data_IF_788978512594
#
_entry.id   IF_788978512594
#
_cell.length_a   1.000
_cell.length_b   1.000
_cell.length_c   1.000
_cell.angle_alpha   90.00
_cell.angle_beta   90.00
_cell.angle_gamma   90.00
#
_symmetry.space_group_name_H-M   'P 1'
#
loop_
_entity.id
_entity.type
_entity.pdbx_description
1 polymer ?
#
# COMPACT_ATOMS: atom_id res chain seq x y z
N UNK A 1 -21.42 0.09 -11.68
CA UNK A 1 -22.29 1.36 -12.06
C UNK A 1 -22.55 1.59 -10.49
N UNK A 2 -22.01 2.80 -9.94
CA UNK A 2 -23.02 3.91 -9.07
C UNK A 2 -22.31 5.40 -9.61
N UNK A 3 -22.64 5.92 -10.68
CA UNK A 3 -22.50 7.25 -10.96
C UNK A 3 -23.77 8.23 -9.79
N UNK A 4 -22.16 8.79 -9.26
CA UNK A 4 -23.12 10.23 -8.31
C UNK A 4 -22.63 11.74 -9.06
N UNK A 5 -23.39 11.71 -9.26
CA UNK A 5 -24.15 13.16 -9.77
C UNK A 5 -24.07 14.31 -9.05
N UNK A 6 -23.00 14.84 -8.77
CA UNK A 6 -23.02 15.57 -7.79
C UNK A 6 -22.92 17.29 -8.69
N UNK A 7 -24.76 17.77 -8.95
CA UNK A 7 -24.68 19.07 -9.47
C UNK A 7 -24.67 19.93 -8.11
N UNK A 8 -23.56 20.75 -7.44
CA UNK A 8 -22.89 21.43 -6.82
C UNK A 8 -21.56 21.93 -6.79
N UNK A 9 -21.82 23.70 -6.72
CA UNK A 9 -20.81 24.13 -7.40
C UNK A 9 -19.83 24.08 -5.95
N UNK A 10 -18.32 23.45 -6.67
CA UNK A 10 -17.09 23.52 -5.94
C UNK A 10 -16.27 24.63 -5.90
N UNK A 11 -16.10 25.25 -5.39
CA UNK A 11 -15.28 26.36 -5.22
C UNK A 11 -13.51 25.78 -5.91
N UNK A 12 -13.57 26.73 -6.89
CA UNK A 12 -12.16 26.38 -7.49
C UNK A 12 -11.05 27.02 -7.12
N UNK A 13 -10.26 26.35 -5.99
CA UNK A 13 -8.41 26.40 -5.88
C UNK A 13 -8.27 25.50 -6.97
N UNK A 14 -7.51 26.11 -7.30
CA UNK A 14 -7.30 25.99 -8.83
C UNK A 14 -6.17 25.36 -9.01
N UNK A 15 -6.15 24.21 -9.13
CA UNK A 15 -5.80 22.74 -9.72
C UNK A 15 -5.53 22.79 -10.59
N UNK A 16 -4.53 22.94 -11.86
CA UNK A 16 -4.23 22.80 -12.63
C UNK A 16 -4.98 21.52 -13.43
N UNK A 17 -5.77 21.76 -14.65
CA UNK A 17 -6.02 20.84 -15.70
C UNK A 17 -5.76 19.81 -15.91
N UNK A 18 -6.45 18.00 -15.75
CA UNK A 18 -5.17 17.60 -15.43
C UNK A 18 -4.97 17.12 -17.17
N UNK A 19 -3.16 16.85 -16.93
CA UNK A 19 -2.67 16.85 -18.29
C UNK A 19 -3.13 15.55 -18.88
N UNK A 20 -4.17 15.31 -20.01
CA UNK A 20 -4.53 14.68 -20.45
C UNK A 20 -3.83 14.14 -22.35
N UNK A 21 -2.88 15.44 -22.65
CA UNK A 21 -1.99 14.57 -23.74
C UNK A 21 -0.83 14.66 -23.35
N UNK A 22 -0.26 13.08 -23.64
CA UNK A 22 1.62 13.19 -23.54
C UNK A 22 2.28 13.59 -22.46
N UNK A 23 1.33 13.03 -21.31
CA UNK A 23 1.65 13.21 -19.79
C UNK A 23 3.17 12.32 -19.58
N UNK A 24 3.21 11.23 -20.01
CA UNK A 24 4.12 10.79 -19.85
C UNK A 24 4.81 9.96 -20.65
N UNK A 25 5.61 9.86 -21.62
CA UNK A 25 5.96 8.75 -22.80
C UNK A 25 7.71 8.65 -23.25
N UNK A 26 7.62 7.73 -23.85
CA UNK A 26 8.60 7.25 -24.41
C UNK A 26 9.22 7.57 -25.59
N UNK A 27 10.48 7.65 -26.18
CA UNK A 27 11.13 8.44 -27.37
C UNK A 27 10.45 6.86 -28.79
N UNK A 28 9.79 5.96 -28.17
CA UNK A 28 9.50 5.29 -29.05
C UNK A 28 7.78 5.60 -29.49
N UNK A 29 6.75 6.16 -29.36
CA UNK A 29 6.39 6.92 -29.47
C UNK A 29 4.71 6.15 -28.19
N UNK A 30 5.61 5.34 -27.34
CA UNK A 30 4.03 4.66 -26.21
C UNK A 30 4.16 5.90 -24.87
N UNK A 31 3.26 6.38 -24.97
CA UNK A 31 2.41 7.46 -23.82
C UNK A 31 1.30 6.80 -23.02
N UNK A 32 1.77 7.30 -21.49
CA UNK A 32 0.15 7.70 -20.89
C UNK A 32 -0.11 8.83 -21.47
N UNK A 33 -0.71 9.07 -21.51
CA UNK A 33 -2.12 10.83 -22.11
C UNK A 33 -2.34 11.34 -20.79
N UNK A 34 -2.58 10.26 -19.76
CA UNK A 34 -3.03 10.69 -18.91
C UNK A 34 -2.57 10.74 -17.21
N UNK A 35 -2.62 11.84 -17.03
CA UNK A 35 -1.71 12.01 -15.27
C UNK A 35 -2.24 10.13 -14.38
N UNK A 36 -3.57 10.04 -14.99
CA UNK A 36 -4.40 9.24 -13.69
C UNK A 36 -4.48 7.64 -14.17
N UNK A 37 -3.55 7.50 -15.65
CA UNK A 37 -3.19 6.39 -16.32
C UNK A 37 -3.01 5.08 -15.38
N UNK A 38 -1.39 5.38 -14.76
CA UNK A 38 -1.03 4.47 -13.31
C UNK A 38 -2.37 3.85 -12.43
N UNK A 39 -2.56 5.12 -11.63
CA UNK A 39 -4.15 4.55 -10.92
C UNK A 39 -5.06 3.69 -11.33
N UNK A 40 -5.51 4.45 -12.45
CA UNK A 40 -6.67 3.66 -13.21
C UNK A 40 -5.99 1.81 -13.36
N UNK A 41 -4.77 1.99 -13.88
CA UNK A 41 -4.25 0.50 -14.05
C UNK A 41 -4.07 0.26 -12.71
N UNK A 42 -4.00 0.43 -11.52
CA UNK A 42 -3.40 -0.22 -10.59
C UNK A 42 -4.85 -0.39 -9.69
N UNK A 43 -5.90 -0.01 -10.30
CA UNK A 43 -7.59 -0.76 -9.40
C UNK A 43 -7.62 -1.46 -10.63
N UNK A 44 -7.41 -2.13 -11.97
CA UNK A 44 -7.69 -2.82 -12.49
C UNK A 44 -8.40 -2.45 -13.94
N UNK A 45 -8.19 -0.90 -14.33
CA UNK A 45 -8.91 -0.71 -15.56
C UNK A 45 -8.22 -1.22 -16.62
N UNK A 46 -6.76 -1.58 -16.93
CA UNK A 46 -6.54 -2.18 -17.97
C UNK A 46 -7.23 -3.49 -18.50
N UNK A 47 -8.10 -3.88 -17.57
CA UNK A 47 -9.05 -5.10 -17.98
C UNK A 47 -10.62 -4.65 -18.17
N UNK A 48 -11.01 -4.03 -17.30
CA UNK A 48 -12.32 -3.47 -17.39
C UNK A 48 -12.58 -2.47 -18.51
N UNK A 49 -12.14 -1.75 -19.08
CA UNK A 49 -11.87 -0.55 -19.70
C UNK A 49 -10.58 -1.27 -20.75
N UNK A 50 -10.27 -2.03 -21.55
CA UNK A 50 -9.08 -2.36 -22.14
C UNK A 50 -8.92 -1.06 -23.48
N UNK A 51 -10.54 -0.71 -24.34
CA UNK A 51 -9.98 -0.19 -25.54
C UNK A 51 -9.59 1.47 -25.35
N UNK A 52 -10.10 1.96 -24.33
CA UNK A 52 -10.14 3.51 -23.52
C UNK A 52 -8.38 3.17 -23.23
N UNK A 53 -8.13 2.23 -22.61
CA UNK A 53 -6.73 2.53 -21.54
C UNK A 53 -5.40 1.76 -22.44
N UNK A 54 -6.01 1.07 -23.62
CA UNK A 54 -5.12 0.80 -24.21
C UNK A 54 -4.15 1.91 -25.25
N UNK A 55 -5.11 2.51 -25.41
CA UNK A 55 -4.94 4.00 -26.44
C UNK A 55 -4.59 5.10 -25.59
N UNK A 56 -4.77 5.35 -24.33
CA UNK A 56 -5.02 6.26 -23.49
C UNK A 56 -3.39 6.18 -22.39
N UNK A 57 -3.51 4.93 -21.85
CA UNK A 57 -2.51 4.70 -20.61
C UNK A 57 -1.47 3.34 -21.24
N UNK A 58 -0.74 3.38 -22.03
CA UNK A 58 -0.07 2.20 -23.05
C UNK A 58 1.28 2.19 -21.96
N UNK A 59 2.18 2.97 -21.56
CA UNK A 59 2.90 2.24 -20.27
C UNK A 59 2.48 1.60 -18.72
N UNK A 60 1.28 2.69 -18.32
CA UNK A 60 0.34 1.93 -17.53
C UNK A 60 -0.26 0.83 -17.88
N UNK A 61 -0.72 0.10 -18.98
CA UNK A 61 -1.08 -1.00 -19.01
C UNK A 61 -0.13 -1.72 -20.34
N UNK A 62 1.17 -1.49 -20.13
CA UNK A 62 1.90 -2.42 -20.63
C UNK A 62 1.62 -2.58 -21.97
N UNK A 63 0.60 -1.81 -22.84
CA UNK A 63 0.19 -1.96 -24.42
C UNK A 63 1.12 -1.60 -25.49
N UNK A 64 2.13 -0.95 -24.89
CA UNK A 64 3.14 -0.34 -26.05
C UNK A 64 3.60 -0.87 -27.25
N UNK A 65 3.83 -1.06 -28.25
CA UNK A 65 3.84 -1.86 -29.70
C UNK A 65 5.43 -1.72 -29.79
N UNK A 66 5.90 -2.42 -29.98
CA UNK A 66 7.81 -2.41 -30.41
C UNK A 66 7.29 -2.35 -31.74
N UNK A 67 8.20 -0.83 -32.25
CA UNK A 67 7.94 -0.77 -33.96
C UNK A 67 9.34 -1.64 -34.47
N UNK A 68 8.62 -2.31 -35.70
CA UNK A 68 9.23 -3.07 -36.89
C UNK A 68 7.91 -3.05 -37.78
N UNK A 69 8.66 -2.54 -38.74
CA UNK A 69 7.89 -2.20 -40.36
C UNK A 69 7.94 -3.39 -41.09
N UNK A 70 7.00 -3.39 -42.24
CA UNK A 70 6.36 -3.22 -42.79
C UNK A 70 5.41 -4.45 -43.16
N UNK A 71 3.81 -4.45 -43.86
CA UNK A 71 2.54 -5.40 -44.06
C UNK A 71 2.96 -6.29 -45.11
N UNK A 72 2.53 -7.90 -44.83
CA UNK A 72 1.97 -8.12 -45.83
C UNK A 72 0.25 -8.62 -45.93
N UNK A 73 -0.39 -8.67 -46.73
CA UNK A 73 -1.55 -8.30 -46.86
C UNK A 73 -2.64 -9.78 -46.39
N UNK A 74 -3.92 -9.43 -45.91
CA UNK A 74 -4.87 -10.29 -45.65
C UNK A 74 -4.64 -11.54 -45.97
N UNK A 75 -5.96 -13.13 -45.68
CA UNK A 75 -7.27 -12.91 -45.71
C UNK A 75 -8.13 -14.11 -44.73
N UNK A 76 -8.95 -13.57 -44.50
CA UNK A 76 -10.46 -14.37 -43.81
C UNK A 76 -10.39 -14.53 -42.50
N UNK A 77 -11.75 -14.66 -41.62
CA UNK A 77 -12.16 -14.87 -40.53
C UNK A 77 -12.63 -16.19 -40.51
N UNK A 78 -12.86 -16.93 -39.38
CA UNK A 78 -13.63 -17.79 -38.98
C UNK A 78 -14.20 -17.90 -37.40
N UNK A 79 -15.08 -18.66 -37.22
CA UNK A 79 -16.29 -18.27 -36.59
C UNK A 79 -16.33 -18.69 -34.96
N UNK A 80 -17.65 -17.94 -34.25
CA UNK A 80 -17.54 -18.00 -32.94
C UNK A 80 -18.44 -19.51 -32.76
N UNK A 81 -17.69 -20.26 -31.73
CA UNK A 81 -18.54 -21.14 -30.97
C UNK A 81 -17.86 -21.63 -29.54
N UNK A 82 -18.50 -21.91 -28.74
CA UNK A 82 -18.56 -21.91 -27.38
C UNK A 82 -17.49 -23.29 -26.73
N UNK A 83 -17.65 -23.15 -24.87
CA UNK A 83 -16.63 -23.39 -24.07
C UNK A 83 -16.41 -24.71 -23.69
N UNK A 84 -15.48 -25.37 -23.92
CA UNK A 84 -15.22 -26.47 -22.93
C UNK A 84 -13.62 -26.55 -22.28
N UNK A 85 -14.17 -27.18 -20.86
CA UNK A 85 -13.29 -27.20 -19.69
C UNK A 85 -12.13 -28.59 -20.29
N UNK A 86 -11.17 -28.92 -19.23
CA UNK A 86 -9.61 -28.87 -19.12
C UNK A 86 -8.55 -29.96 -19.36
N UNK A 87 -7.43 -29.36 -19.33
CA UNK A 87 -6.34 -30.70 -19.05
C UNK A 87 -4.57 -30.29 -19.51
N UNK A 88 -4.04 -30.25 -19.09
CA UNK A 88 -2.85 -30.97 -18.37
C UNK A 88 -1.88 -30.99 -19.63
N UNK A 89 -0.75 -30.24 -19.84
CA UNK A 89 0.83 -31.06 -19.15
C UNK A 89 1.77 -30.45 -19.33
N UNK A 90 2.70 -29.66 -18.85
CA UNK A 90 3.80 -29.64 -18.59
C UNK A 90 4.79 -28.55 -19.49
N UNK A 91 5.57 -28.12 -18.60
CA UNK A 91 6.75 -27.33 -19.15
C UNK A 91 7.63 -27.93 -19.48
N UNK A 92 8.75 -27.36 -19.99
CA UNK A 92 10.28 -27.59 -20.15
C UNK A 92 10.78 -26.11 -20.36
N UNK A 93 12.24 -26.39 -19.28
CA UNK A 93 13.16 -24.85 -19.30
C UNK A 93 14.01 -25.16 -19.96
N UNK A 94 14.66 -24.35 -20.21
CA UNK A 94 15.95 -24.33 -20.89
C UNK A 94 16.49 -22.35 -20.59
N UNK A 95 17.35 -22.59 -20.08
CA UNK A 95 18.57 -21.40 -19.91
C UNK A 95 19.16 -21.04 -21.09
N UNK A 96 19.56 -19.49 -21.11
CA UNK A 96 20.25 -18.86 -21.24
C UNK A 96 21.87 -18.51 -21.98
N UNK A 97 22.93 -17.96 -21.97
CA UNK A 97 23.34 -16.31 -21.59
C UNK A 97 23.50 -15.65 -22.54
N UNK A 98 24.41 -14.44 -21.67
CA UNK A 98 25.41 -13.73 -22.80
C UNK A 98 25.62 -12.14 -22.39
N UNK A 99 26.08 -11.46 -21.70
CA UNK A 99 26.88 -10.37 -20.96
C UNK A 99 26.72 -9.29 -21.72
N UNK A 100 26.72 -8.00 -20.82
CA UNK A 100 27.78 -7.30 -20.92
C UNK A 100 27.96 -6.32 -21.79
N UNK A 101 27.58 -4.77 -22.14
CA UNK A 101 28.46 -4.12 -22.03
C UNK A 101 28.21 -2.73 -21.40
N UNK A 102 28.98 -1.85 -20.93
CA UNK A 102 28.74 -0.76 -20.30
C UNK A 102 29.23 0.27 -21.24
N UNK A 103 28.43 1.51 -21.28
CA UNK A 103 29.09 3.07 -21.65
C UNK A 103 27.95 3.83 -21.30
N UNK A 104 29.24 4.71 -19.84
CA UNK A 104 28.49 5.92 -19.32
C UNK A 104 28.53 6.43 -20.59
N UNK A 105 27.25 7.59 -21.08
CA UNK A 105 27.53 8.56 -21.40
C UNK A 105 26.58 9.86 -20.46
N UNK A 106 27.61 10.32 -19.61
CA UNK A 106 27.26 11.82 -19.34
C UNK A 106 25.96 12.48 -19.73
N UNK A 107 24.67 12.85 -19.40
CA UNK A 107 24.10 13.74 -19.87
C UNK A 107 24.22 15.01 -18.65
N UNK A 108 24.26 16.03 -19.27
CA UNK A 108 23.93 17.20 -18.07
C UNK A 108 22.72 17.42 -18.30
N UNK A 109 21.81 17.65 -17.27
CA UNK A 109 20.18 18.38 -17.16
C UNK A 109 20.12 19.65 -17.15
N UNK A 110 19.60 20.45 -17.67
CA UNK A 110 19.33 21.76 -17.65
C UNK A 110 19.09 22.48 -15.98
N UNK A 111 20.47 23.13 -15.51
CA UNK A 111 20.35 24.14 -14.14
C UNK A 111 18.95 25.25 -14.34
N UNK A 112 18.03 25.13 -13.72
CA UNK A 112 17.10 25.83 -13.26
C UNK A 112 18.09 26.56 -12.07
N UNK A 113 18.11 27.69 -12.97
CA UNK A 113 18.62 28.44 -11.24
C UNK A 113 18.41 28.39 -10.21
N UNK A 114 18.52 27.71 -8.81
CA UNK A 114 18.15 27.88 -7.90
C UNK A 114 19.37 29.05 -7.65
N UNK A 115 18.10 30.23 -7.12
CA UNK A 115 18.58 31.39 -6.28
C UNK A 115 20.09 30.35 -5.20
N UNK A 116 21.05 31.14 -4.98
CA UNK A 116 22.15 30.54 -4.07
C UNK A 116 21.76 30.38 -2.60
N UNK A 117 21.17 29.42 -2.57
CA UNK A 117 20.81 28.96 -1.05
C UNK A 117 22.10 28.52 -0.50
N UNK A 118 22.71 29.32 0.31
CA UNK A 118 23.97 29.18 1.00
C UNK A 118 23.28 27.62 2.11
N UNK A 119 24.28 27.32 1.29
CA UNK A 119 24.25 25.46 2.10
C UNK A 119 24.41 25.23 3.40
N UNK A 120 24.83 26.41 4.29
CA UNK A 120 25.65 26.88 5.76
C UNK A 120 24.78 27.38 6.43
N UNK A 121 23.54 28.22 6.19
CA UNK A 121 22.74 28.85 7.12
C UNK A 121 21.46 28.40 7.07
N UNK A 122 20.37 27.11 6.47
CA UNK A 122 19.36 27.21 6.48
C UNK A 122 19.17 26.22 7.47
N UNK A 123 19.79 25.08 7.93
CA UNK A 123 19.75 24.46 9.05
C UNK A 123 20.04 24.79 10.27
N UNK A 124 20.85 25.76 10.78
CA UNK A 124 20.82 26.54 11.77
C UNK A 124 19.64 27.20 11.68
N UNK A 125 18.73 28.05 11.05
CA UNK A 125 17.83 28.92 11.14
C UNK A 125 16.51 27.78 11.21
N UNK A 126 16.62 26.95 10.11
CA UNK A 126 15.29 26.16 10.64
C UNK A 126 15.51 25.86 12.37
N UNK A 127 16.57 25.33 12.35
CA UNK A 127 16.58 24.76 14.05
C UNK A 127 16.11 26.20 14.90
N UNK A 128 16.31 27.28 14.71
CA UNK A 128 16.03 28.43 15.59
C UNK A 128 14.17 28.99 15.56
N UNK A 129 13.77 28.46 14.45
CA UNK A 129 12.76 28.45 13.92
C UNK A 129 11.66 26.76 14.47
N UNK A 130 12.64 26.37 14.56
CA UNK A 130 11.62 25.20 15.61
C UNK A 130 11.53 25.32 17.19
N UNK A 131 12.36 26.20 17.57
CA UNK A 131 12.44 26.30 19.29
C UNK A 131 11.17 27.32 19.62
N UNK A 132 10.68 28.05 18.18
CA UNK A 132 9.89 29.23 18.36
C UNK A 132 8.70 28.87 18.03
N UNK A 133 8.30 27.85 18.29
CA UNK A 133 6.40 26.88 17.97
C UNK A 133 5.65 27.08 17.80
N UNK A 134 5.00 28.55 17.48
CA UNK A 134 4.46 28.98 17.65
C UNK A 134 3.30 29.06 16.01
N UNK A 135 4.75 29.28 15.29
CA UNK A 135 4.46 29.84 13.61
C UNK A 135 5.39 29.54 12.96
N UNK A 136 5.79 28.15 13.00
CA UNK A 136 7.08 27.79 12.57
C UNK A 136 7.02 27.69 10.76
N UNK A 137 5.46 27.81 10.02
CA UNK A 137 5.33 27.72 8.64
C UNK A 137 5.25 28.99 8.23
N UNK A 138 4.75 29.93 8.94
CA UNK A 138 4.92 31.47 8.69
C UNK A 138 5.89 32.32 8.53
N UNK A 139 6.90 31.39 9.61
CA UNK A 139 8.24 32.13 9.54
C UNK A 139 9.09 31.26 8.53
N UNK A 140 9.09 30.08 7.86
CA UNK A 140 9.54 29.92 7.38
C UNK A 140 9.53 30.47 5.80
N UNK A 141 8.01 30.73 5.29
CA UNK A 141 7.61 31.42 4.00
C UNK A 141 7.90 32.82 4.19
N UNK A 142 8.02 33.46 5.06
CA UNK A 142 8.63 35.01 5.42
C UNK A 142 10.06 34.71 5.25
N UNK A 143 11.10 33.82 5.45
CA UNK A 143 12.36 33.81 5.35
C UNK A 143 12.75 33.14 3.97
N UNK A 144 12.09 32.62 3.11
CA UNK A 144 12.43 31.77 1.92
C UNK A 144 12.75 30.61 2.38
N UNK A 145 12.53 29.62 3.39
CA UNK A 145 13.40 28.63 3.57
C UNK A 145 12.11 27.34 3.80
N UNK A 146 10.98 27.51 2.87
CA UNK A 146 10.08 26.61 2.87
C UNK A 146 10.56 25.55 1.18
N UNK A 147 10.67 24.35 1.88
CA UNK A 147 11.29 23.29 1.16
C UNK A 147 9.71 22.47 0.73
N UNK A 148 9.41 22.15 -0.75
CA UNK A 148 8.11 21.42 -0.56
C UNK A 148 8.29 19.69 -1.12
N UNK A 149 9.84 19.28 -1.29
CA UNK A 149 10.22 18.35 -1.59
C UNK A 149 11.37 17.85 -0.29
N UNK A 150 11.11 16.93 0.47
CA UNK A 150 11.71 16.20 1.43
C UNK A 150 12.96 15.68 0.96
N UNK A 151 14.12 15.93 1.47
CA UNK A 151 15.18 15.21 1.19
C UNK A 151 15.41 14.17 2.01
N UNK A 152 15.16 12.68 1.26
CA UNK A 152 15.09 11.51 1.61
C UNK A 152 16.45 11.15 1.61
N UNK A 153 17.79 11.88 1.04
CA UNK A 153 18.94 11.31 1.03
C UNK A 153 19.57 10.03 2.03
N UNK A 154 20.10 9.19 2.16
CA UNK A 154 20.47 8.55 2.85
C UNK A 154 19.26 7.36 4.01
N UNK A 155 18.41 7.87 3.81
CA UNK A 155 16.97 6.88 4.95
C UNK A 155 16.70 5.93 3.81
N UNK A 156 16.73 4.52 4.95
CA UNK A 156 15.64 3.84 4.60
C UNK A 156 14.31 3.74 3.95
N UNK A 157 14.09 3.80 3.04
CA UNK A 157 12.45 3.79 2.27
C UNK A 157 11.82 2.50 2.37
N UNK A 158 10.79 1.98 3.11
CA UNK A 158 10.40 1.12 2.65
C UNK A 158 8.83 1.39 2.17
N UNK A 159 8.52 0.62 0.74
CA UNK A 159 6.96 0.30 0.06
C UNK A 159 6.64 -0.59 0.33
N UNK A 160 5.16 -0.71 -0.24
CA UNK A 160 3.96 -1.51 0.23
C UNK A 160 4.70 -2.89 -0.99
N UNK A 161 5.67 -2.48 -1.92
CA UNK A 161 5.95 -3.34 -2.86
C UNK A 161 7.60 -4.03 -1.96
N UNK A 162 7.56 -3.27 -1.40
CA UNK A 162 9.01 -4.22 -0.62
C UNK A 162 8.71 -5.15 0.07
N UNK A 163 7.83 -4.86 1.14
CA UNK A 163 6.51 -5.72 2.22
C UNK A 163 6.30 -6.77 1.38
N UNK A 164 5.51 -6.81 0.52
CA UNK A 164 5.05 -8.10 -0.42
C UNK A 164 6.14 -9.09 -0.81
N UNK A 165 7.33 -8.18 -1.37
CA UNK A 165 8.82 -9.33 -1.58
C UNK A 165 9.48 -9.71 -0.48
N UNK A 166 8.78 -9.50 0.39
CA UNK A 166 9.89 -9.88 1.83
C UNK A 166 8.77 -10.98 2.48
N UNK A 167 7.53 -10.69 2.34
CA UNK A 167 6.40 -11.73 2.98
C UNK A 167 6.56 -13.32 2.84
N UNK A 168 7.03 -13.83 1.55
CA UNK A 168 7.31 -14.80 1.59
C UNK A 168 8.79 -15.84 2.09
N UNK A 169 9.70 -14.39 2.48
CA UNK A 169 10.92 -15.54 3.70
C UNK A 169 10.20 -15.56 4.84
N UNK A 170 8.98 -14.98 5.23
CA UNK A 170 8.62 -15.52 6.55
C UNK A 170 8.24 -14.23 7.83
N UNK A 171 8.97 -13.10 7.81
CA UNK A 171 8.96 -11.83 8.28
C UNK A 171 8.95 -10.63 7.07
N UNK A 172 8.29 -9.28 7.47
CA UNK A 172 8.43 -8.19 7.02
C UNK A 172 9.61 -7.27 7.76
N UNK A 173 10.77 -6.56 6.91
CA UNK A 173 11.24 -5.62 7.70
C UNK A 173 10.41 -4.48 8.18
N UNK A 174 10.91 -3.93 9.16
CA UNK A 174 10.87 -2.39 9.71
C UNK A 174 11.53 -1.50 9.67
N UNK A 175 10.83 0.20 9.75
CA UNK A 175 11.76 1.14 10.13
C UNK A 175 12.62 1.44 11.02
N UNK A 176 13.50 1.50 10.94
CA UNK A 176 14.82 0.83 11.64
C UNK A 176 15.66 2.37 12.51
N UNK A 177 15.68 3.41 11.94
CA UNK A 177 16.82 4.26 12.19
C UNK A 177 16.69 5.61 11.01
N UNK A 178 16.54 6.97 11.86
CA UNK A 178 16.06 8.36 11.04
C UNK A 178 16.77 9.08 11.72
N UNK A 179 17.50 10.56 10.52
CA UNK A 179 17.59 11.98 11.43
C UNK A 179 17.02 12.67 10.79
N UNK A 180 15.55 13.73 11.70
CA UNK A 180 15.18 14.58 10.88
C UNK A 180 15.58 15.78 10.21
N UNK A 181 16.77 15.80 10.81
CA UNK A 181 17.98 17.42 10.80
C UNK A 181 18.06 17.80 9.34
N UNK A 182 18.10 16.54 8.64
CA UNK A 182 18.12 17.11 7.10
C UNK A 182 17.03 17.87 6.57
N UNK A 183 16.33 17.43 6.74
CA UNK A 183 15.23 17.85 6.32
C UNK A 183 14.23 18.69 7.09
N UNK A 184 14.84 19.26 8.01
CA UNK A 184 14.03 20.06 9.68
C UNK A 184 13.01 20.82 8.94
N UNK A 185 13.44 21.87 7.77
CA UNK A 185 12.93 22.74 7.06
C UNK A 185 11.57 22.47 6.81
N UNK A 186 11.55 21.16 5.66
CA UNK A 186 10.58 20.41 5.03
C UNK A 186 9.49 19.96 6.26
N UNK A 187 10.20 19.59 7.40
CA UNK A 187 9.25 18.83 8.55
C UNK A 187 8.45 19.98 9.55
N UNK A 188 9.25 20.95 9.67
CA UNK A 188 8.25 22.15 10.06
C UNK A 188 7.28 22.56 9.34
N UNK A 189 7.20 22.43 7.98
CA UNK A 189 5.90 23.34 7.51
C UNK A 189 5.46 21.87 6.62
N UNK A 190 5.88 20.58 6.79
CA UNK A 190 5.23 19.73 5.32
C UNK A 190 5.15 18.26 6.33
N UNK A 191 4.42 17.32 6.56
CA UNK A 191 4.24 15.56 6.70
C UNK A 191 4.40 15.08 5.58
N UNK A 192 6.04 14.19 5.98
CA UNK A 192 6.15 12.93 5.23
C UNK A 192 5.52 12.05 4.84
N UNK A 193 5.68 11.72 3.97
CA UNK A 193 4.83 10.35 3.16
C UNK A 193 4.48 9.24 4.20
N UNK A 194 5.68 8.90 4.75
CA UNK A 194 5.42 7.78 5.99
C UNK A 194 5.57 8.07 7.04
N UNK A 195 4.92 9.13 7.50
CA UNK A 195 4.82 9.99 8.92
C UNK A 195 6.04 9.77 9.76
N UNK A 196 7.09 9.67 8.95
CA UNK A 196 7.98 9.79 9.92
C UNK A 196 8.79 11.45 10.22
N UNK A 197 9.46 11.89 11.44
CA UNK A 197 9.73 12.80 12.01
C UNK A 197 8.54 14.11 12.23
N UNK A 198 7.20 13.29 12.29
CA UNK A 198 6.31 13.97 13.05
C UNK A 198 6.69 14.24 14.75
N UNK A 199 6.95 13.69 15.00
CA UNK A 199 7.58 14.01 16.53
C UNK A 199 9.20 13.99 15.95
N UNK A 200 9.71 14.94 16.38
CA UNK A 200 11.34 15.28 15.82
C UNK A 200 12.38 14.33 16.72
N UNK A 201 11.83 14.39 18.15
CA UNK A 201 12.50 13.84 19.09
C UNK A 201 12.73 11.78 19.21
N UNK A 202 11.52 11.50 18.58
CA UNK A 202 11.27 10.15 18.54
C UNK A 202 10.57 10.16 16.81
N UNK A 203 11.58 10.11 15.92
CA UNK A 203 11.30 10.13 14.43
C UNK A 203 10.29 8.99 13.96
N UNK A 204 10.24 8.11 14.39
CA UNK A 204 9.15 6.55 14.00
C UNK A 204 8.38 6.62 14.74
N UNK A 205 8.07 7.54 15.87
CA UNK A 205 6.50 6.95 16.78
C UNK A 205 5.41 7.59 15.35
N UNK A 206 4.53 6.79 14.91
CA UNK A 206 3.56 7.10 13.92
C UNK A 206 3.94 6.40 12.61
N UNK A 207 5.20 6.07 12.42
CA UNK A 207 5.83 6.47 10.87
C UNK A 207 5.31 4.83 10.61
N UNK A 208 4.64 4.61 9.23
CA UNK A 208 4.55 3.37 8.06
C UNK A 208 6.03 2.27 8.89
N UNK A 209 5.25 1.32 7.89
CA UNK A 209 5.78 0.11 8.28
C UNK A 209 7.28 -0.01 9.81
N UNK A 210 6.36 0.18 10.79
CA UNK A 210 6.85 -0.34 12.21
C UNK A 210 5.65 -0.81 13.03
N UNK A 211 6.02 -1.66 13.53
CA UNK A 211 5.21 -2.41 14.56
C UNK A 211 3.90 -1.82 15.30
N UNK A 212 2.61 -2.48 15.65
CA UNK A 212 2.06 -1.51 16.27
C UNK A 212 2.56 -1.36 17.63
N UNK A 213 1.65 -0.08 18.40
CA UNK A 213 2.16 -0.02 20.19
C UNK A 213 1.09 -1.09 20.75
N UNK A 214 1.94 -1.26 21.53
CA UNK A 214 1.09 -2.59 22.49
C UNK A 214 1.12 -1.92 23.63
N UNK A 215 -0.27 -1.43 23.76
CA UNK A 215 -0.72 -0.90 25.02
C UNK A 215 -0.53 -1.71 26.48
N UNK A 216 -0.55 -3.13 26.29
CA UNK A 216 -0.44 -4.45 27.01
C UNK A 216 0.40 -5.37 26.37
N UNK A 217 0.99 -6.11 27.24
CA UNK A 217 1.78 -7.53 27.14
C UNK A 217 1.18 -8.47 25.93
N UNK A 218 1.72 -8.38 25.15
CA UNK A 218 1.59 -9.82 24.50
C UNK A 218 1.39 -10.58 24.78
N UNK A 219 0.03 -12.17 24.24
CA UNK A 219 -0.48 -13.18 25.27
C UNK A 219 -0.54 -14.39 24.21
N UNK A 220 0.48 -15.03 23.69
CA UNK A 220 0.37 -16.25 23.10
C UNK A 220 0.22 -17.74 23.62
N UNK A 221 -0.06 -18.90 23.03
CA UNK A 221 0.02 -20.16 24.28
C UNK A 221 1.38 -20.66 23.87
N UNK A 222 2.65 -20.17 23.12
CA UNK A 222 3.54 -20.63 23.70
C UNK A 222 4.85 -19.60 24.29
N UNK A 223 3.66 -18.19 24.82
CA UNK A 223 4.13 -16.93 25.60
C UNK A 223 4.96 -15.82 24.42
N UNK A 224 5.11 -16.75 23.17
CA UNK A 224 5.70 -15.78 22.33
C UNK A 224 5.43 -15.84 20.66
N UNK A 225 4.54 -16.40 19.95
CA UNK A 225 4.41 -16.64 18.46
C UNK A 225 2.60 -16.93 18.52
N UNK A 226 2.55 -18.23 19.03
CA UNK A 226 1.62 -19.49 19.04
C UNK A 226 -0.23 -18.75 18.96
N UNK A 227 -1.38 -18.63 18.18
CA UNK A 227 -1.90 -17.96 18.93
C UNK A 227 -2.96 -18.42 20.17
N UNK A 228 -3.46 -18.19 21.10
CA UNK A 228 -4.22 -18.97 21.85
C UNK A 228 -5.11 -20.16 21.17
N UNK A 229 -4.83 -21.18 21.79
CA UNK A 229 -6.28 -22.36 21.20
C UNK A 229 -6.18 -23.41 22.05
N UNK A 230 -5.18 -23.54 23.17
CA UNK A 230 -5.29 -24.27 24.20
C UNK A 230 -6.38 -23.77 25.25
N UNK A 231 -7.20 -24.48 25.50
CA UNK A 231 -8.36 -24.60 26.22
C UNK A 231 -9.49 -25.05 26.27
N UNK A 232 -9.71 -26.28 26.67
CA UNK A 232 -10.95 -27.22 26.48
C UNK A 232 -12.23 -26.28 27.03
N UNK A 233 -12.27 -25.21 27.02
CA UNK A 233 -13.52 -24.19 27.48
C UNK A 233 -13.06 -22.84 26.32
N UNK A 234 -12.63 -22.47 25.64
CA UNK A 234 -12.80 -21.59 24.55
C UNK A 234 -13.72 -21.89 22.94
N UNK A 235 -14.97 -21.22 22.91
CA UNK A 235 -15.10 -21.35 21.61
C UNK A 235 -14.43 -21.15 20.15
N UNK A 236 -14.88 -21.55 19.42
CA UNK A 236 -14.39 -21.11 17.92
C UNK A 236 -14.71 -20.07 17.84
N UNK A 237 -13.68 -18.95 16.71
CA UNK A 237 -14.59 -17.95 16.60
C UNK A 237 -15.97 -18.08 15.80
N UNK A 238 -16.27 -18.79 15.30
CA UNK A 238 -17.11 -19.41 14.21
C UNK A 238 -18.48 -19.32 15.15
N UNK A 239 -18.22 -20.48 16.68
CA UNK A 239 -19.26 -20.87 17.52
C UNK A 239 -19.36 -19.33 18.27
N UNK A 240 -19.09 -18.45 18.59
CA UNK A 240 -19.04 -17.21 19.37
C UNK A 240 -19.74 -16.51 18.15
N UNK A 241 -19.56 -16.38 16.54
CA UNK A 241 -20.19 -15.78 15.70
C UNK A 241 -21.71 -15.83 15.64
N UNK A 242 -21.83 -17.49 15.84
CA UNK A 242 -23.24 -17.99 15.91
C UNK A 242 -24.07 -18.14 16.88
N UNK A 243 -23.42 -18.12 18.59
CA UNK A 243 -24.27 -18.17 19.31
C UNK A 243 -24.44 -16.35 20.20
N UNK A 244 -23.62 -15.60 19.51
CA UNK A 244 -23.49 -14.14 20.30
C UNK A 244 -23.54 -12.80 19.20
N UNK A 245 -23.49 -13.02 17.76
CA UNK A 245 -23.72 -11.89 17.38
C UNK A 245 -24.36 -12.70 15.66
N UNK A 246 -24.84 -13.19 15.66
CA UNK A 246 -25.73 -13.64 14.36
C UNK A 246 -27.47 -13.12 15.30
N UNK A 247 -27.75 -12.53 14.33
CA UNK A 247 -29.06 -12.28 14.21
C UNK A 247 -29.91 -12.27 12.87
N UNK A 248 -31.10 -12.48 12.36
CA UNK A 248 -31.79 -12.54 11.40
C UNK A 248 -32.39 -10.68 11.45
N UNK A 249 -32.13 -10.31 12.38
CA UNK A 249 -33.24 -8.70 12.65
C UNK A 249 -32.28 -7.54 11.92
N UNK A 250 -32.50 -6.99 11.26
CA UNK A 250 -31.91 -5.47 10.68
C UNK A 250 -32.66 -4.77 11.36
N UNK A 251 -31.95 -3.87 11.95
CA UNK A 251 -32.30 -2.48 12.84
C UNK A 251 -31.68 -1.09 11.83
N UNK A 252 -32.41 -0.48 11.32
CA UNK A 252 -31.78 0.96 10.93
C UNK A 252 -32.03 2.17 11.97
N UNK A 253 -30.71 2.64 11.95
CA UNK A 253 -30.36 3.80 12.80
C UNK A 253 -31.27 4.74 12.41
N UNK A 254 -32.30 5.70 13.31
CA UNK A 254 -33.32 6.61 13.10
C UNK A 254 -32.55 8.14 12.63
N UNK A 255 -31.04 7.82 13.04
CA UNK A 255 -30.61 9.06 12.58
C UNK A 255 -29.50 9.57 12.11
N UNK A 256 -29.30 8.54 11.95
CA UNK A 256 -27.52 7.97 11.17
C UNK A 256 -27.72 7.31 9.73
N UNK A 257 -27.13 8.07 8.98
CA UNK A 257 -27.01 7.57 7.45
C UNK A 257 -25.70 6.37 7.15
N UNK A 258 -25.92 5.79 5.87
CA UNK A 258 -24.99 4.43 5.81
C UNK A 258 -23.34 5.41 5.46
N UNK A 259 -23.29 6.77 5.22
CA UNK A 259 -21.78 7.29 5.21
C UNK A 259 -21.18 7.38 6.82
N UNK A 260 -21.79 7.20 7.65
CA UNK A 260 -21.04 7.24 9.28
C UNK A 260 -19.83 5.85 9.07
N UNK A 261 -20.69 4.25 8.43
CA UNK A 261 -20.08 3.19 8.44
C UNK A 261 -19.13 3.79 7.44
N UNK A 262 -19.27 4.49 6.04
CA UNK A 262 -17.85 4.49 5.31
C UNK A 262 -17.23 5.43 5.31
N UNK A 263 -17.77 6.10 6.08
CA UNK A 263 -16.88 7.10 6.85
C UNK A 263 -15.13 6.84 8.09
N UNK A 264 -16.15 5.89 8.53
CA UNK A 264 -15.32 5.07 9.76
C UNK A 264 -14.22 4.40 9.35
N UNK A 265 -14.83 3.66 8.12
CA UNK A 265 -13.99 2.64 7.15
C UNK A 265 -12.72 3.44 6.55
N UNK A 266 -13.29 4.85 6.10
CA UNK A 266 -11.84 5.22 5.09
C UNK A 266 -11.07 5.85 6.51
N UNK A 267 -11.59 6.04 7.36
CA UNK A 267 -10.56 6.98 8.61
C UNK A 267 -9.77 5.28 9.24
N UNK A 268 -10.16 4.48 9.20
CA UNK A 268 -9.87 3.21 9.63
C UNK A 268 -8.47 2.86 8.92
N UNK A 269 -8.85 2.99 7.39
CA UNK A 269 -7.89 2.43 6.58
C UNK A 269 -6.79 3.56 6.11
N UNK A 270 -7.00 4.59 7.21
CA UNK A 270 -6.11 6.13 6.88
C UNK A 270 -4.95 6.07 7.92
N UNK A 271 -5.15 5.18 9.21
CA UNK A 271 -4.62 5.38 9.96
C UNK A 271 -3.69 3.14 10.69
N UNK A 272 -4.26 2.49 9.65
CA UNK A 272 -3.76 0.98 10.16
C UNK A 272 -4.13 -0.11 8.87
N UNK A 273 -3.18 -0.95 8.40
CA UNK A 273 -3.38 -1.62 7.24
C UNK A 273 -2.14 -3.15 8.41
N UNK A 274 -2.66 -4.08 8.10
CA UNK A 274 -1.89 -5.19 8.17
C UNK A 274 -1.64 -6.36 7.39
N UNK A 275 -0.21 -6.57 7.10
CA UNK A 275 0.14 -7.86 6.46
C UNK A 275 -0.10 -9.05 6.33
N UNK A 276 -0.76 -9.32 5.59
CA UNK A 276 -1.05 -11.27 5.66
C UNK A 276 -0.01 -11.93 4.91
N UNK A 277 -0.06 -13.48 5.62
CA UNK A 277 0.55 -14.63 4.75
C UNK A 277 -0.12 -14.77 3.49
N UNK A 278 -0.09 -14.91 2.58
CA UNK A 278 -0.51 -15.01 1.06
C UNK A 278 -1.44 -16.55 1.36
N UNK A 279 -2.74 -16.28 0.90
CA UNK A 279 -4.07 -17.11 1.12
C UNK A 279 -3.49 -18.56 0.27
N UNK A 280 -3.11 -18.39 -0.30
CA UNK A 280 -2.29 -19.60 -1.11
C UNK A 280 -1.67 -20.93 -0.45
N UNK A 281 -1.17 -20.32 0.28
CA UNK A 281 -0.17 -20.92 1.76
C UNK A 281 -1.44 -21.43 2.81
N UNK A 282 -2.50 -21.48 2.93
CA UNK A 282 -3.24 -22.15 3.97
C UNK A 282 -4.29 -22.49 3.30
N UNK A 283 -3.87 -23.78 2.21
CA UNK A 283 -4.85 -24.37 1.44
C UNK A 283 -6.04 -25.36 2.40
N UNK A 284 -4.95 -25.86 3.16
CA UNK A 284 -5.99 -26.67 4.15
C UNK A 284 -6.71 -26.23 5.47
N UNK A 285 -7.31 -27.42 5.55
CA UNK A 285 -8.21 -27.23 7.22
C UNK A 285 -6.79 -27.60 8.44
N UNK A 286 -5.70 -27.98 7.82
CA UNK A 286 -4.54 -28.23 8.94
C UNK A 286 -4.24 -26.67 9.65
N UNK A 287 -3.53 -26.74 10.70
CA UNK A 287 -2.55 -25.52 11.13
C UNK A 287 -1.54 -25.76 10.83
N UNK A 288 -1.17 -24.49 10.09
CA UNK A 288 0.60 -24.29 9.51
C UNK A 288 1.02 -23.10 11.16
N UNK A 289 1.91 -23.79 11.65
CA UNK A 289 2.96 -22.88 12.78
C UNK A 289 3.44 -21.42 11.76
N UNK A 290 2.43 -20.96 12.65
CA UNK A 290 2.89 -19.08 12.56
C UNK A 290 2.54 -18.83 11.13
N UNK A 291 2.05 -19.17 10.52
CA UNK A 291 1.11 -18.81 8.89
C UNK A 291 -0.23 -18.74 8.60
N UNK A 292 -0.54 -20.16 9.71
CA UNK A 292 -2.04 -20.39 9.21
C UNK A 292 -2.79 -20.76 10.63
N UNK A 293 -4.31 -20.03 10.68
CA UNK A 293 -4.95 -20.15 11.45
C UNK A 293 -6.12 -21.15 10.89
N UNK A 294 -6.80 -22.14 11.18
CA UNK A 294 -7.96 -22.51 10.87
C UNK A 294 -8.73 -22.51 11.23
N UNK A 295 -10.22 -22.07 11.34
CA UNK A 295 -11.30 -22.13 12.42
C UNK A 295 -12.06 -23.21 11.89
N UNK A 296 -12.25 -23.92 12.60
CA UNK A 296 -13.34 -25.31 12.60
C UNK A 296 -14.51 -24.89 12.75
N UNK A 297 -15.14 -25.06 11.36
CA UNK A 297 -16.34 -25.13 11.85
C UNK A 297 -17.36 -26.64 11.91
N UNK A 298 -18.44 -26.16 13.29
CA UNK A 298 -18.81 -27.13 14.00
C UNK A 298 -20.03 -27.56 13.37
N UNK A 299 -20.43 -29.01 13.53
CA UNK A 299 -21.76 -29.76 12.80
C UNK A 299 -22.60 -29.23 13.00
N UNK A 300 -22.93 -28.27 14.46
CA UNK A 300 -23.72 -27.38 14.84
C UNK A 300 -24.15 -26.18 13.52
N UNK A 301 -23.48 -25.61 13.34
CA UNK A 301 -23.44 -24.51 12.47
C UNK A 301 -25.12 -24.55 11.43
N UNK A 302 -25.69 -23.26 11.29
CA UNK A 302 -27.09 -23.79 10.30
C UNK A 302 -26.35 -23.50 9.32
N UNK A 303 -25.24 -23.21 8.75
CA UNK A 303 -25.04 -22.77 7.49
C UNK A 303 -24.09 -23.90 6.73
N UNK A 304 -25.20 -24.68 6.13
CA UNK A 304 -24.58 -26.60 5.27
C UNK A 304 -23.37 -25.42 4.73
N UNK A 305 -23.15 -24.73 3.46
CA UNK A 305 -22.10 -24.70 2.88
C UNK A 305 -21.18 -24.51 3.53
N UNK A 306 -21.00 -23.52 4.97
CA UNK A 306 -19.51 -23.78 6.14
C UNK A 306 -19.54 -24.79 6.47
N UNK A 307 -20.88 -25.88 6.63
CA UNK A 307 -20.24 -27.23 7.14
C UNK A 307 -19.82 -28.34 5.83
N UNK A 308 -20.07 -27.65 5.07
CA UNK A 308 -19.56 -28.76 3.79
C UNK A 308 -18.45 -28.22 3.59
N UNK A 309 -17.77 -27.26 3.69
CA UNK A 309 -16.40 -26.43 3.50
C UNK A 309 -15.31 -27.26 4.91
N UNK A 310 -15.58 -27.62 6.44
CA UNK A 310 -15.25 -27.87 7.64
C UNK A 310 -14.60 -26.79 7.69
N UNK A 311 -14.01 -26.12 7.26
CA UNK A 311 -13.38 -24.83 8.39
C UNK A 311 -13.02 -23.50 7.43
N UNK A 312 -13.12 -22.38 8.16
CA UNK A 312 -12.38 -21.37 7.47
C UNK A 312 -11.03 -21.17 7.40
N UNK A 313 -10.32 -21.27 5.99
CA UNK A 313 -8.70 -21.37 5.79
C UNK A 313 -7.97 -19.46 6.32
N UNK A 314 -7.63 -19.16 7.25
CA UNK A 314 -7.25 -18.08 7.78
C UNK A 314 -5.56 -17.81 7.75
N UNK A 315 -5.16 -17.49 7.24
CA UNK A 315 -3.65 -16.64 6.78
C UNK A 315 -3.34 -15.62 8.29
N UNK A 316 -2.28 -15.35 9.10
CA UNK A 316 -2.22 -14.75 10.06
C UNK A 316 -1.55 -13.94 9.45
N UNK A 317 -0.96 -12.39 10.44
CA UNK A 317 -0.32 -11.35 10.33
C UNK A 317 0.97 -11.54 10.20
N UNK A 318 1.45 -11.46 8.97
CA UNK A 318 3.53 -11.88 9.07
C UNK A 318 3.69 -10.80 9.95
N UNK A 319 5.07 -11.35 10.31
CA UNK A 319 5.28 -10.31 11.57
C UNK A 319 6.61 -9.98 11.23
N UNK A 320 6.58 -9.05 12.07
CA UNK A 320 8.16 -8.14 11.77
C UNK A 320 8.95 -9.06 12.09
N UNK A 321 10.38 -8.97 11.47
CA UNK A 321 11.41 -9.55 11.46
C UNK A 321 12.24 -9.38 12.97
N UNK A 322 12.83 -10.65 13.39
CA UNK A 322 13.35 -10.88 15.05
C UNK A 322 12.26 -10.71 15.93
N UNK A 323 10.75 -10.47 15.77
CA UNK A 323 10.12 -10.73 16.54
C UNK A 323 9.30 -12.15 16.60
N UNK A 324 8.88 -12.99 17.56
CA UNK A 324 8.37 -14.30 17.12
C UNK A 324 8.79 -14.72 17.78
N UNK A 325 10.03 -15.01 18.97
CA UNK A 325 10.97 -15.86 19.64
C UNK A 325 10.84 -15.48 21.25
N UNK A 326 10.72 -16.26 22.11
CA UNK A 326 11.09 -15.80 23.87
C UNK A 326 11.32 -14.64 23.91
N UNK A 327 12.22 -13.95 23.29
CA UNK A 327 13.11 -12.89 23.85
C UNK A 327 12.04 -11.29 23.20
N UNK A 328 11.56 -11.35 22.69
CA UNK A 328 10.38 -10.39 21.95
C UNK A 328 9.67 -11.37 20.85
N UNK A 329 8.18 -11.20 21.54
CA UNK A 329 7.35 -11.51 21.70
C UNK A 329 6.87 -11.21 19.74
N UNK A 330 5.70 -11.93 18.73
CA UNK A 330 5.42 -11.35 17.89
C UNK A 330 5.25 -10.51 17.84
N UNK A 331 5.50 -9.09 16.98
CA UNK A 331 4.72 -7.90 16.46
C UNK A 331 4.25 -8.25 14.73
N UNK A 332 2.59 -7.29 14.93
CA UNK A 332 2.57 -7.31 13.77
C UNK A 332 2.91 -5.60 13.34
N UNK A 333 3.28 -6.09 11.84
CA UNK A 333 3.82 -4.19 11.05
C UNK A 333 2.05 -3.56 10.62
N UNK A 334 2.18 -2.30 10.92
CA UNK A 334 1.25 -1.45 10.22
C UNK A 334 2.12 -0.62 8.94
N UNK A 335 1.43 -1.19 7.90
CA UNK A 335 1.82 -0.86 6.33
C UNK A 335 1.12 0.73 6.47
N UNK A 336 1.08 1.45 6.71
CA UNK A 336 0.09 3.04 7.06
C UNK A 336 0.92 3.99 7.88
N UNK A 337 0.69 4.99 8.02
CA UNK A 337 0.86 6.15 8.98
C UNK A 337 -0.20 6.12 10.03
N UNK A 338 0.01 6.10 11.25
CA UNK A 338 -1.04 5.87 12.07
C UNK A 338 -1.60 7.26 12.68
N UNK A 339 -1.19 8.33 11.99
CA UNK A 339 -2.13 9.63 11.99
C UNK A 339 -3.14 9.83 10.85
N UNK A 340 -4.17 10.56 11.26
CA UNK A 340 -5.23 11.32 10.31
C UNK A 340 -4.82 12.25 9.35
N UNK A 341 -4.11 11.63 8.17
CA UNK A 341 -3.40 12.67 7.16
C UNK A 341 -3.83 12.65 5.94
N UNK A 342 -4.41 11.59 5.68
CA UNK A 342 -5.02 11.19 4.25
C UNK A 342 -3.75 10.08 3.60
N UNK A 343 -3.21 9.56 3.78
CA UNK A 343 -2.21 8.25 3.39
C UNK A 343 -3.03 7.27 2.93
N UNK A 344 -4.82 7.26 3.26
CA UNK A 344 -5.52 6.27 2.12
C UNK A 344 -5.80 7.27 1.05
N UNK A 345 -5.60 8.11 0.87
CA UNK A 345 -5.23 8.76 -0.75
C UNK A 345 -3.74 9.12 -1.26
N UNK A 346 -2.80 9.49 -0.59
CA UNK A 346 -1.85 9.99 -1.12
C UNK A 346 -0.34 8.87 -0.85
N UNK A 347 -1.21 7.94 -0.13
CA UNK A 347 0.24 6.52 0.21
C UNK A 347 0.95 6.72 1.30
N UNK A 348 1.60 5.77 1.83
CA UNK A 348 2.25 6.17 3.41
C UNK A 348 3.68 5.98 2.70
N UNK A 349 4.15 6.07 1.43
CA UNK A 349 5.74 6.14 0.74
C UNK A 349 6.05 6.90 -0.03
N UNK A 350 6.49 7.24 0.02
CA UNK A 350 7.18 8.27 -1.50
C UNK A 350 7.40 7.13 -2.37
N UNK A 351 7.35 6.06 -2.19
CA UNK A 351 7.53 5.22 -3.15
C UNK A 351 5.85 4.70 -3.88
N UNK A 352 4.87 5.17 -3.13
CA UNK A 352 3.51 4.70 -3.68
C UNK A 352 2.84 5.14 -4.70
N UNK A 353 3.54 6.32 -5.29
CA UNK A 353 3.63 7.78 -6.50
C UNK A 353 4.07 7.14 -7.26
#
# INVERSE_FOLDING_TARGET
MVAMLFQGKFCYGQLSAPRTIRFKCLSNGCCDQHEWCRFWASIGECRANIEWMNENCQLACATCRSNSAPLATLVHPPPRIQPTSPSVVHATNSQSPVSSSSRETSFKAPIQKQGNVQRGKGASSCAEIADKSENAAEQLASSGLLQAVEDVAGRQILSLDDITRAVPSGCVPELNSLECSRSLCFHLAYRSMDGTCNNLKRPLLGASFRAYLRHLPAQYEDGFSEPVSSTSRRPTPREASRLLLASSQMHAHEQLNSLLMQWGQFISHDMARTTLHPTANCGTCDAIPSKCVPVTISNKDTNDAFRQKGCLKISRAVPVCGTGNPSRPREQLNENTAFVDGSQIYGSSSRDL
#
